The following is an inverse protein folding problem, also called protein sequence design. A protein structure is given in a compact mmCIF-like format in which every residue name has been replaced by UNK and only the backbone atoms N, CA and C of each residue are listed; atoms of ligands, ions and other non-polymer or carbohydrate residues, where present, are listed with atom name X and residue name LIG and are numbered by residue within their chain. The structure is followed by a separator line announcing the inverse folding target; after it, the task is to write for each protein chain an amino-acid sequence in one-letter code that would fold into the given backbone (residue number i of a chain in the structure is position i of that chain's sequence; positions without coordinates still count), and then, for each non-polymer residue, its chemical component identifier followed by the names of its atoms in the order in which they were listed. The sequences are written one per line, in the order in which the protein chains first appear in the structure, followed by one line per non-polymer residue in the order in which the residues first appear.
data_IF_715851304349
#
_entry.id   IF_715851304349
#
_cell.length_a   1.000
_cell.length_b   1.000
_cell.length_c   1.000
_cell.angle_alpha   90.00
_cell.angle_beta   90.00
_cell.angle_gamma   90.00
#
_symmetry.space_group_name_H-M   'P 1'
#
loop_
_entity.id
_entity.type
_entity.pdbx_description
1 polymer ?
#
# COMPACT_ATOMS: atom_id res chain seq x y z
N UNK A 1 21.14 -21.64 -7.25
CA UNK A 1 20.64 -21.09 -6.43
C UNK A 1 20.65 -19.32 -6.19
N UNK A 2 19.57 -18.70 -7.25
CA UNK A 2 19.52 -17.28 -7.65
C UNK A 2 19.68 -16.54 -6.07
N UNK A 3 19.99 -15.77 -5.93
CA UNK A 3 19.47 -14.58 -4.91
C UNK A 3 18.37 -14.02 -5.26
N UNK A 4 17.25 -14.07 -4.29
CA UNK A 4 15.90 -13.22 -4.88
C UNK A 4 16.56 -11.83 -4.12
N UNK A 5 16.90 -11.31 -4.69
CA UNK A 5 17.18 -9.85 -4.60
C UNK A 5 15.38 -8.99 -3.90
N UNK A 6 15.31 -8.86 -2.78
CA UNK A 6 13.85 -8.23 -2.30
C UNK A 6 14.40 -6.70 -3.16
N UNK A 7 13.56 -6.37 -4.03
CA UNK A 7 13.25 -4.48 -4.26
C UNK A 7 12.40 -4.31 -3.31
N UNK A 8 12.12 -2.98 -2.64
CA UNK A 8 10.89 -2.66 -2.27
C UNK A 8 11.23 -1.55 -2.39
N UNK A 9 9.90 -1.13 -3.48
CA UNK A 9 9.73 0.14 -3.99
C UNK A 9 8.81 0.35 -2.93
N UNK A 10 9.08 1.60 -2.34
CA UNK A 10 7.94 2.28 -2.04
C UNK A 10 7.51 3.38 -2.70
N UNK A 11 5.74 3.37 -3.08
CA UNK A 11 5.20 4.00 -3.69
C UNK A 11 4.62 5.24 -2.68
N UNK A 12 4.86 6.71 -3.08
CA UNK A 12 4.41 7.43 -2.29
C UNK A 12 3.52 8.23 -3.56
N UNK A 13 2.35 8.25 -3.37
CA UNK A 13 1.50 9.05 -4.29
C UNK A 13 1.05 10.55 -3.93
N UNK A 14 1.69 11.35 -4.58
CA UNK A 14 1.49 12.49 -4.99
C UNK A 14 0.66 12.78 -6.07
N UNK A 15 -0.95 13.57 -5.79
CA UNK A 15 -1.43 14.22 -6.52
C UNK A 15 -1.11 15.45 -7.14
N UNK A 16 -0.12 15.53 -8.39
CA UNK A 16 0.18 16.80 -9.06
C UNK A 16 -0.89 17.26 -9.77
N UNK A 17 -1.30 17.87 -10.29
CA UNK A 17 -1.99 18.85 -11.46
C UNK A 17 -1.04 19.03 -12.09
N UNK A 18 -0.97 18.99 -13.52
CA UNK A 18 -0.57 19.61 -14.75
C UNK A 18 -1.30 20.43 -15.58
N UNK A 19 -1.79 21.06 -16.01
CA UNK A 19 -2.24 21.63 -16.94
C UNK A 19 -1.73 21.27 -18.13
N UNK A 20 -2.34 21.03 -19.16
CA UNK A 20 -1.84 20.04 -20.63
C UNK A 20 -1.01 20.93 -20.90
N UNK A 21 0.22 20.70 -20.94
CA UNK A 21 1.26 21.17 -21.85
C UNK A 21 2.03 19.63 -22.31
N UNK A 22 1.50 19.37 -23.77
CA UNK A 22 2.47 18.10 -24.33
C UNK A 22 3.85 18.15 -24.68
N UNK A 23 4.23 17.45 -23.39
CA UNK A 23 5.53 16.77 -23.13
C UNK A 23 5.58 15.25 -23.94
N UNK A 24 6.01 15.09 -24.37
CA UNK A 24 5.62 13.82 -24.93
C UNK A 24 5.81 12.62 -23.72
N UNK A 25 4.90 12.09 -23.47
CA UNK A 25 4.78 10.94 -22.23
C UNK A 25 6.15 10.17 -22.01
N UNK A 26 7.11 10.46 -21.33
CA UNK A 26 8.35 9.39 -21.80
C UNK A 26 8.23 8.04 -20.64
N UNK A 27 7.15 7.50 -20.76
CA UNK A 27 6.85 5.90 -20.56
C UNK A 27 7.83 4.84 -20.19
N UNK A 28 8.99 4.88 -21.10
CA UNK A 28 10.14 3.93 -21.23
C UNK A 28 11.35 4.31 -20.75
N UNK A 29 12.08 4.00 -20.14
CA UNK A 29 13.41 4.00 -19.59
C UNK A 29 13.91 2.66 -20.55
N UNK A 30 15.43 3.13 -21.69
CA UNK A 30 15.92 2.02 -22.81
C UNK A 30 17.12 1.77 -21.80
N UNK A 31 18.02 0.83 -22.51
CA UNK A 31 19.66 0.31 -21.85
C UNK A 31 20.34 1.68 -22.21
N UNK A 32 21.62 1.77 -21.20
CA UNK A 32 22.12 3.11 -20.79
C UNK A 32 21.33 4.38 -20.77
N UNK A 33 20.11 4.16 -20.22
CA UNK A 33 19.28 5.44 -20.23
C UNK A 33 19.45 5.41 -18.33
N UNK A 34 19.93 6.59 -17.75
CA UNK A 34 19.00 6.81 -16.48
C UNK A 34 17.91 7.46 -16.22
N UNK A 35 17.79 7.19 -14.82
CA UNK A 35 16.70 8.40 -13.90
C UNK A 35 17.83 9.19 -13.53
N UNK A 36 18.12 9.95 -13.27
CA UNK A 36 18.50 10.91 -12.38
C UNK A 36 17.71 11.69 -11.09
N UNK A 37 18.17 12.35 -9.94
CA UNK A 37 17.18 12.62 -9.40
C UNK A 37 16.29 14.24 -10.04
N UNK A 38 14.97 14.55 -9.68
CA UNK A 38 14.51 15.19 -10.52
C UNK A 38 13.78 14.49 -11.83
N UNK A 39 14.31 13.95 -12.82
CA UNK A 39 13.53 12.44 -13.60
C UNK A 39 12.44 12.14 -13.11
N UNK A 40 11.20 12.38 -14.35
CA UNK A 40 10.32 11.58 -14.23
C UNK A 40 9.54 10.52 -15.47
N UNK A 41 9.61 9.23 -14.87
CA UNK A 41 8.71 8.50 -15.99
C UNK A 41 7.14 8.87 -16.07
N UNK A 42 6.69 8.70 -16.63
CA UNK A 42 5.36 9.35 -17.00
C UNK A 42 4.68 8.53 -17.92
N UNK A 43 3.16 7.73 -16.82
CA UNK A 43 2.62 6.98 -17.65
C UNK A 43 2.49 7.30 -18.98
N UNK A 44 1.66 6.95 -20.48
CA UNK A 44 1.06 7.25 -21.26
C UNK A 44 -0.06 8.28 -21.42
N UNK A 45 -1.24 7.99 -20.44
CA UNK A 45 -2.13 8.43 -19.98
C UNK A 45 -1.76 9.63 -18.81
N UNK A 46 -0.49 9.66 -18.27
CA UNK A 46 -0.34 10.99 -17.37
C UNK A 46 -0.80 10.97 -16.18
N UNK A 47 -1.88 9.44 -15.73
CA UNK A 47 -1.89 9.04 -14.69
C UNK A 47 -1.26 8.85 -13.36
N UNK A 48 0.49 8.02 -14.06
CA UNK A 48 1.11 7.65 -13.09
C UNK A 48 2.67 8.59 -13.54
N UNK A 49 3.39 8.57 -11.93
CA UNK A 49 4.80 9.18 -12.20
C UNK A 49 5.36 8.48 -11.58
N UNK A 50 6.92 7.89 -12.12
CA UNK A 50 7.91 7.25 -11.20
C UNK A 50 9.26 8.37 -11.63
N UNK A 51 9.71 8.47 -10.39
CA UNK A 51 10.56 9.23 -10.09
C UNK A 51 11.10 9.11 -8.14
N UNK A 52 12.12 10.08 -8.20
CA UNK A 52 13.01 10.12 -6.66
C UNK A 52 12.25 11.27 -5.88
N UNK A 53 11.62 11.15 -5.07
CA UNK A 53 11.06 11.67 -3.79
C UNK A 53 11.46 11.66 -2.45
N UNK A 54 11.42 12.57 -1.77
CA UNK A 54 12.58 13.12 -0.32
C UNK A 54 10.92 13.37 0.52
N UNK A 55 10.58 12.19 1.23
CA UNK A 55 9.18 12.60 2.11
C UNK A 55 9.27 13.45 2.77
N UNK A 56 8.87 14.52 2.89
CA UNK A 56 9.19 15.58 4.61
C UNK A 56 8.01 16.24 5.12
N UNK A 57 7.70 15.96 6.34
CA UNK A 57 6.47 16.49 6.97
C UNK A 57 8.01 17.20 7.82
N UNK A 58 6.94 18.85 7.83
CA UNK A 58 7.58 19.68 8.58
C UNK A 58 7.64 19.47 10.02
N UNK A 59 8.39 18.72 10.87
CA UNK A 59 8.21 18.73 12.49
C UNK A 59 8.88 20.37 12.52
N UNK A 60 8.35 20.52 13.71
CA UNK A 60 8.45 21.67 14.63
C UNK A 60 10.06 22.15 15.13
N UNK A 61 10.61 21.37 14.53
CA UNK A 61 12.21 21.19 15.21
C UNK A 61 13.48 20.80 14.53
N UNK A 62 12.97 21.56 13.12
CA UNK A 62 13.77 22.00 11.96
C UNK A 62 15.30 20.73 11.98
N UNK A 63 15.37 19.74 12.06
CA UNK A 63 15.99 19.07 11.88
C UNK A 63 15.80 17.72 11.16
N UNK A 64 16.22 17.97 9.34
CA UNK A 64 16.03 17.10 8.38
C UNK A 64 17.50 16.20 8.14
N UNK A 65 17.59 15.37 8.39
CA UNK A 65 18.51 14.44 8.32
C UNK A 65 18.02 12.60 7.37
N UNK A 66 17.86 13.12 6.38
CA UNK A 66 17.44 11.19 6.11
C UNK A 66 18.71 11.49 5.04
N UNK A 67 19.21 10.10 4.60
CA UNK A 67 20.31 9.69 3.31
C UNK A 67 19.59 9.74 2.21
N UNK A 68 20.27 10.07 1.02
CA UNK A 68 19.69 9.88 -0.10
C UNK A 68 20.25 8.42 -0.28
N UNK A 69 18.44 7.67 -0.62
CA UNK A 69 18.67 6.76 -1.30
C UNK A 69 18.80 6.20 -2.87
N UNK A 70 19.45 5.79 -3.95
CA UNK A 70 19.58 5.91 -5.30
C UNK A 70 18.76 3.96 -5.48
N UNK A 71 18.15 3.68 -6.04
CA UNK A 71 17.52 2.60 -6.50
C UNK A 71 18.25 2.75 -8.43
N UNK A 72 19.45 1.78 -8.40
CA UNK A 72 19.97 1.46 -10.01
C UNK A 72 19.56 0.06 -10.34
N UNK A 73 18.89 0.34 -11.59
CA UNK A 73 18.66 -1.17 -12.28
C UNK A 73 19.32 -1.41 -13.26
N UNK A 74 19.86 -2.25 -13.69
CA UNK A 74 21.15 -2.91 -14.36
C UNK A 74 20.36 -4.21 -15.58
N UNK A 75 19.83 -3.24 -16.48
CA UNK A 75 19.18 -3.84 -17.74
C UNK A 75 20.50 -4.62 -18.80
N UNK A 76 19.89 -5.77 -19.34
CA UNK A 76 20.74 -5.72 -20.58
C UNK A 76 20.51 -5.16 -21.93
N UNK A 77 21.12 -5.70 -23.01
CA UNK A 77 20.71 -4.78 -24.57
C UNK A 77 19.63 -4.66 -24.84
N UNK A 78 18.71 -5.99 -24.37
CA UNK A 78 17.59 -5.97 -25.18
C UNK A 78 16.00 -6.12 -24.39
N UNK A 79 16.41 -5.37 -23.00
CA UNK A 79 15.31 -5.17 -21.96
C UNK A 79 15.26 -3.40 -22.17
N UNK A 80 13.84 -3.50 -21.42
CA UNK A 80 13.03 -1.75 -20.94
C UNK A 80 12.41 -1.35 -20.06
N UNK A 81 12.27 -0.41 -19.39
CA UNK A 81 11.48 -0.82 -18.36
C UNK A 81 10.56 0.40 -18.80
N UNK A 82 9.19 -0.33 -18.61
CA UNK A 82 8.07 0.45 -19.54
C UNK A 82 6.58 0.95 -18.10
N UNK A 83 6.23 1.70 -17.86
CA UNK A 83 5.72 2.45 -17.11
C UNK A 83 3.84 2.38 -17.55
N UNK A 84 3.36 1.55 -17.17
CA UNK A 84 1.99 1.07 -18.15
C UNK A 84 0.90 1.98 -17.59
N UNK A 85 0.05 2.47 -18.21
CA UNK A 85 -1.33 3.18 -17.93
C UNK A 85 -1.93 2.79 -16.81
N UNK A 86 -1.77 1.65 -16.10
CA UNK A 86 -2.40 1.61 -14.76
C UNK A 86 -1.47 1.30 -13.44
N UNK A 87 -0.30 2.03 -13.99
CA UNK A 87 0.90 2.40 -12.80
C UNK A 87 1.84 0.92 -12.79
N UNK A 88 1.93 0.29 -13.69
CA UNK A 88 2.33 -1.07 -13.61
C UNK A 88 3.98 -0.96 -13.91
N UNK A 89 4.91 -0.78 -13.18
CA UNK A 89 6.44 -1.04 -13.79
C UNK A 89 6.86 -2.24 -14.27
N UNK A 90 6.74 -2.40 -15.65
CA UNK A 90 7.32 -3.67 -16.49
C UNK A 90 8.96 -3.58 -16.94
N UNK A 91 9.50 -4.70 -16.68
CA UNK A 91 11.23 -4.50 -17.19
C UNK A 91 10.97 -5.82 -18.13
N UNK A 92 11.05 -6.33 -18.90
CA UNK A 92 11.51 -6.72 -19.93
C UNK A 92 11.63 -6.21 -21.61
N UNK A 93 12.04 -7.81 -22.34
CA UNK A 93 11.59 -7.23 -23.74
C UNK A 93 10.38 -7.18 -24.38
N UNK A 94 9.94 -6.97 -25.57
CA UNK A 94 8.78 -7.05 -26.51
C UNK A 94 8.25 -8.49 -26.30
N UNK A 95 8.42 -9.37 -25.99
CA UNK A 95 8.14 -11.21 -26.42
C UNK A 95 8.40 -11.45 -24.96
N UNK A 96 8.94 -11.00 -23.72
CA UNK A 96 9.67 -11.91 -22.59
C UNK A 96 9.11 -10.79 -21.22
N UNK A 97 8.32 -10.81 -19.98
CA UNK A 97 7.89 -10.18 -18.75
C UNK A 97 9.34 -11.35 -18.21
N UNK A 98 10.27 -10.15 -17.62
CA UNK A 98 11.09 -10.65 -16.50
C UNK A 98 10.50 -10.15 -15.46
N UNK A 99 10.01 -8.83 -15.12
CA UNK A 99 10.11 -8.39 -13.78
C UNK A 99 8.81 -7.49 -14.08
N UNK A 100 7.73 -7.35 -12.64
CA UNK A 100 6.90 -6.10 -12.90
C UNK A 100 6.47 -5.60 -11.27
N UNK A 101 6.27 -4.97 -11.03
CA UNK A 101 5.91 -3.86 -9.93
C UNK A 101 4.71 -4.67 -9.13
N UNK A 102 3.69 -4.81 -9.82
CA UNK A 102 2.63 -5.54 -9.47
C UNK A 102 2.51 -6.45 -8.71
N UNK A 103 3.99 -7.79 -8.88
CA UNK A 103 4.11 -8.79 -8.56
C UNK A 103 4.93 -8.47 -7.02
N UNK A 104 5.26 -7.14 -6.38
CA UNK A 104 5.50 -6.57 -5.64
C UNK A 104 5.59 -5.09 -4.64
N UNK A 105 4.16 -5.62 -4.09
CA UNK A 105 3.33 -4.36 -3.76
C UNK A 105 3.89 -3.78 -2.27
N UNK A 106 3.67 -2.50 -2.56
CA UNK A 106 4.31 -1.99 -0.61
C UNK A 106 2.85 -1.50 0.37
N UNK A 107 2.11 -0.95 0.41
CA UNK A 107 1.20 -0.27 1.44
C UNK A 107 0.42 -0.22 0.61
N UNK A 108 -0.31 -0.17 -0.65
CA UNK A 108 -1.07 0.56 -1.71
C UNK A 108 -0.91 -1.05 -2.94
N UNK A 109 -2.63 -1.44 -3.38
CA UNK A 109 -2.52 -2.40 -4.21
C UNK A 109 -3.46 -1.21 -5.19
N UNK A 110 -3.04 -1.40 -6.22
CA UNK A 110 -3.95 -0.71 -7.78
C UNK A 110 -4.33 -1.56 -7.96
N UNK A 111 -5.35 -1.10 -8.78
CA UNK A 111 -6.64 -1.64 -9.85
C UNK A 111 -5.78 -2.96 -10.67
N UNK A 112 -5.88 -3.93 -10.83
CA UNK A 112 -5.41 -4.94 -11.77
C UNK A 112 -4.41 -5.66 -10.94
N UNK A 113 -3.80 -5.27 -9.98
CA UNK A 113 -2.71 -5.55 -9.05
C UNK A 113 -3.30 -7.07 -8.39
N UNK A 114 -2.38 -8.11 -8.48
CA UNK A 114 -2.72 -9.41 -7.48
C UNK A 114 -2.55 -9.31 -6.24
N UNK A 115 -2.90 -9.39 -5.20
CA UNK A 115 -3.18 -9.93 -3.85
C UNK A 115 -3.45 -11.52 -3.56
N UNK A 116 -2.14 -12.17 -3.27
CA UNK A 116 -2.96 -13.79 -3.11
C UNK A 116 -1.09 -14.53 -3.79
N UNK A 117 -1.06 -15.63 -3.87
CA UNK A 117 0.10 -16.30 -4.29
C UNK A 117 -0.09 -17.23 -5.63
N UNK A 118 1.09 -17.52 -6.13
CA UNK A 118 1.59 -18.17 -7.21
C UNK A 118 1.77 -19.75 -6.20
N UNK A 119 0.33 -20.42 -7.16
CA UNK A 119 0.96 -22.20 -6.68
C UNK A 119 1.67 -22.88 -6.74
N UNK A 120 2.22 -22.82 -7.57
CA UNK A 120 3.62 -23.56 -8.61
C UNK A 120 4.66 -23.34 -8.30
N UNK A 121 5.17 -21.82 -7.66
CA UNK A 121 6.72 -21.06 -7.78
C UNK A 121 6.21 -20.70 -5.84
N UNK A 122 5.26 -20.96 -4.78
CA UNK A 122 5.06 -20.57 -3.58
C UNK A 122 5.30 -19.01 -3.52
N UNK A 123 5.48 -18.66 -4.90
CA UNK A 123 5.23 -16.56 -4.41
C UNK A 123 4.12 -16.39 -4.10
N UNK A 124 4.20 -15.81 -3.15
CA UNK A 124 3.31 -14.48 -2.53
C UNK A 124 3.69 -12.60 -2.70
N UNK A 125 1.87 -12.91 -3.25
CA UNK A 125 1.91 -11.19 -2.91
C UNK A 125 1.40 -11.14 -1.42
N UNK A 126 1.58 -9.73 -1.06
CA UNK A 126 1.89 -9.51 0.46
C UNK A 126 1.45 -7.96 0.24
N UNK A 127 0.31 -7.25 0.79
CA UNK A 127 0.36 -6.27 0.74
C UNK A 127 0.96 -5.45 2.72
N UNK A 128 2.04 -4.70 3.10
CA UNK A 128 2.44 -4.35 4.13
C UNK A 128 2.50 -2.89 4.31
N UNK A 129 1.87 -2.44 5.30
CA UNK A 129 2.05 -1.56 5.93
C UNK A 129 2.88 -0.32 5.49
N UNK A 130 3.33 0.83 5.38
CA UNK A 130 4.90 1.50 6.04
C UNK A 130 5.06 1.09 7.31
N UNK A 131 6.19 1.75 7.67
CA UNK A 131 6.28 2.06 9.05
C UNK A 131 5.59 3.18 9.41
N UNK A 132 5.82 4.74 9.24
CA UNK A 132 5.07 5.73 9.52
C UNK A 132 4.77 6.34 8.15
N UNK A 133 4.60 7.94 8.47
CA UNK A 133 4.27 8.64 7.90
C UNK A 133 5.54 9.33 7.21
N UNK A 134 6.69 8.90 7.02
CA UNK A 134 8.09 9.61 6.38
C UNK A 134 8.90 8.38 6.13
N UNK A 135 9.00 7.42 6.45
CA UNK A 135 9.66 5.79 6.43
C UNK A 135 8.54 4.94 5.77
N UNK A 136 8.97 5.04 4.46
CA UNK A 136 7.82 4.25 3.74
C UNK A 136 8.60 2.61 3.56
N UNK A 137 9.91 2.44 4.74
CA UNK A 137 10.34 1.07 5.13
C UNK A 137 8.92 -0.07 5.47
N UNK A 138 9.33 -1.36 5.60
CA UNK A 138 8.56 -2.09 5.95
C UNK A 138 7.87 -1.98 7.48
N UNK A 139 6.62 -1.59 7.74
CA UNK A 139 5.72 -1.37 8.72
C UNK A 139 5.28 -2.78 9.57
N UNK A 140 4.66 -2.63 10.85
CA UNK A 140 4.44 -3.66 11.72
C UNK A 140 3.19 -4.45 10.99
N UNK A 141 2.33 -3.87 9.89
CA UNK A 141 0.79 -5.02 9.66
C UNK A 141 1.21 -5.22 8.26
N UNK A 142 0.62 -6.66 8.00
CA UNK A 142 0.35 -7.45 6.62
C UNK A 142 -0.43 -8.24 6.50
N UNK A 143 -1.10 -7.89 5.17
CA UNK A 143 -2.16 -8.96 4.54
C UNK A 143 -1.81 -9.73 4.10
N UNK A 144 -2.36 -11.04 4.41
CA UNK A 144 -1.85 -12.36 3.89
C UNK A 144 -3.27 -13.25 3.28
N UNK A 145 -3.10 -13.91 1.77
CA UNK A 145 -3.79 -15.01 1.92
C UNK A 145 -3.66 -15.78 2.63
N UNK A 146 -4.48 -17.11 2.89
CA UNK A 146 -4.24 -18.44 3.49
C UNK A 146 -5.13 -19.07 3.54
N UNK A 147 -4.71 -20.34 3.47
CA UNK A 147 -5.72 -21.49 3.22
C UNK A 147 -7.34 -21.68 3.28
N UNK A 148 -7.16 -20.73 4.87
CA UNK A 148 -8.60 -20.40 5.50
C UNK A 148 -9.12 -18.97 4.89
N UNK A 149 -9.07 -18.43 4.46
CA UNK A 149 -8.61 -17.12 3.55
C UNK A 149 -8.05 -16.21 3.91
N UNK A 150 -8.32 -14.78 4.01
CA UNK A 150 -7.74 -13.83 3.79
C UNK A 150 -7.26 -13.06 5.82
N UNK A 151 -6.14 -12.94 6.01
CA UNK A 151 -5.90 -12.47 7.18
C UNK A 151 -4.59 -11.59 7.38
N UNK A 152 -5.42 -10.36 8.78
CA UNK A 152 -4.16 -9.32 8.31
C UNK A 152 -3.73 -9.52 9.89
N UNK A 153 -2.17 -9.83 9.74
CA UNK A 153 -1.39 -9.80 10.71
C UNK A 153 -0.33 -8.66 11.11
N UNK A 154 -0.21 -8.76 12.65
CA UNK A 154 1.18 -8.55 12.81
C UNK A 154 2.54 -9.08 12.89
N UNK A 155 3.59 -8.10 12.76
CA UNK A 155 5.16 -9.08 12.16
C UNK A 155 5.53 -9.60 13.65
N UNK A 156 5.83 -8.72 14.80
CA UNK A 156 6.49 -8.51 15.73
C UNK A 156 6.26 -8.30 17.17
N UNK A 157 5.67 -9.22 17.83
CA UNK A 157 5.08 -10.91 17.35
C UNK A 157 4.01 -11.31 16.40
N UNK A 158 4.31 -12.15 15.33
CA UNK A 158 3.66 -12.62 14.81
C UNK A 158 2.53 -13.06 15.00
N UNK A 159 1.30 -12.06 15.27
CA UNK A 159 -0.27 -12.55 15.51
C UNK A 159 -1.21 -12.31 14.46
N UNK A 160 -2.17 -13.35 14.35
CA UNK A 160 -3.65 -13.06 13.43
C UNK A 160 -4.11 -11.81 14.49
N UNK A 161 -4.24 -10.57 13.58
CA UNK A 161 -5.11 -9.20 14.38
C UNK A 161 -6.52 -9.77 14.07
N UNK A 162 -7.01 -9.62 12.12
CA UNK A 162 -8.14 -9.84 12.25
C UNK A 162 -8.30 -11.07 10.79
N UNK A 163 -9.35 -11.27 10.65
CA UNK A 163 -9.51 -12.31 9.63
C UNK A 163 -10.90 -12.42 9.33
N UNK A 164 -10.59 -12.01 7.29
CA UNK A 164 -11.96 -12.28 6.97
C UNK A 164 -12.10 -13.67 6.44
N UNK A 165 -12.13 -14.83 8.05
CA UNK A 165 -12.70 -16.09 7.48
C UNK A 165 -13.97 -16.06 8.79
N UNK A 166 -14.43 -17.31 8.11
CA UNK A 166 -15.40 -17.66 8.92
C UNK A 166 -14.72 -18.96 9.59
N UNK A 167 -14.81 -18.98 11.07
CA UNK A 167 -14.33 -20.69 11.82
C UNK A 167 -15.60 -21.52 11.84
N UNK A 168 -16.76 -20.97 11.18
CA UNK A 168 -18.08 -21.78 11.25
C UNK A 168 -18.47 -22.39 9.82
N UNK A 169 -18.36 -21.57 8.76
CA UNK A 169 -18.39 -21.59 7.14
C UNK A 169 -17.56 -21.99 6.29
N UNK A 170 -17.35 -23.09 5.98
CA UNK A 170 -16.97 -23.36 4.78
C UNK A 170 -16.60 -22.37 3.29
N UNK A 171 -16.70 -21.26 3.88
CA UNK A 171 -17.04 -20.41 2.89
C UNK A 171 -15.68 -19.16 2.81
N UNK A 172 -14.86 -19.65 2.31
CA UNK A 172 -13.77 -18.75 1.64
C UNK A 172 -13.83 -17.55 1.18
N UNK A 173 -14.95 -17.16 0.67
CA UNK A 173 -15.13 -16.17 -0.31
C UNK A 173 -16.04 -15.28 0.58
N UNK A 174 -16.20 -15.14 2.05
CA UNK A 174 -16.79 -14.27 3.15
C UNK A 174 -15.79 -12.74 2.67
N UNK A 175 -15.02 -12.63 2.43
CA UNK A 175 -14.21 -11.43 2.19
C UNK A 175 -14.81 -10.52 0.95
N UNK A 176 -15.18 -11.69 -0.62
CA UNK A 176 -15.57 -10.73 -1.58
C UNK A 176 -16.93 -10.39 -1.70
N UNK A 177 -17.93 -11.58 -0.94
CA UNK A 177 -19.15 -11.29 -0.61
C UNK A 177 -19.48 -10.11 0.08
N UNK A 178 -18.77 -9.66 1.29
CA UNK A 178 -18.46 -8.78 2.11
C UNK A 178 -18.33 -7.27 1.51
N UNK A 179 -17.47 -7.45 0.69
CA UNK A 179 -16.85 -6.28 0.33
C UNK A 179 -17.33 -5.54 -0.97
N UNK A 180 -18.00 -7.02 -1.75
CA UNK A 180 -19.02 -6.52 -3.08
C UNK A 180 -20.13 -5.88 -2.50
N UNK A 181 -21.24 -6.24 -1.20
CA UNK A 181 -22.29 -5.64 -0.87
C UNK A 181 -21.86 -4.41 -0.42
N UNK A 182 -20.63 -3.62 0.56
CA UNK A 182 -20.11 -2.69 0.96
C UNK A 182 -20.27 -1.82 -0.29
N UNK A 183 -19.62 -2.52 -1.56
CA UNK A 183 -19.10 -1.19 -3.00
C UNK A 183 -20.92 -0.91 -3.20
N UNK A 184 -21.33 -2.42 -3.39
CA UNK A 184 -22.40 -1.92 -4.54
C UNK A 184 -23.80 -1.05 -3.11
N UNK A 185 -23.83 -0.26 -1.90
CA UNK A 185 -24.33 -0.03 -1.09
C UNK A 185 -23.63 1.50 -0.98
N UNK A 186 -22.30 1.47 -1.27
CA UNK A 186 -22.03 2.97 -1.22
C UNK A 186 -22.07 3.91 -2.92
N UNK A 187 -22.71 4.84 -2.61
CA UNK A 187 -22.98 5.76 -3.84
C UNK A 187 -21.69 5.72 -4.87
N UNK A 188 -20.61 6.26 -3.77
CA UNK A 188 -19.50 6.51 -4.72
C UNK A 188 -18.88 5.57 -5.40
N UNK A 189 -19.14 4.05 -5.40
CA UNK A 189 -18.36 3.04 -5.74
C UNK A 189 -19.43 2.31 -6.08
N UNK A 190 -20.70 2.35 -6.13
CA UNK A 190 -21.86 1.75 -6.92
C UNK A 190 -21.57 1.53 -8.07
N UNK A 191 -21.66 0.52 -9.03
CA UNK A 191 -20.58 0.28 -10.60
C UNK A 191 -19.53 0.66 -10.85
N UNK A 192 -18.62 1.60 -9.84
CA UNK A 192 -17.69 1.84 -10.41
C UNK A 192 -16.26 1.32 -10.24
N UNK A 193 -16.22 -0.13 -9.48
CA UNK A 193 -15.22 -1.32 -9.04
C UNK A 193 -15.77 -2.43 -9.12
N UNK A 194 -15.02 -3.10 -9.19
CA UNK A 194 -15.44 -4.09 -9.09
C UNK A 194 -14.58 -5.33 -8.75
N UNK A 195 -14.54 -6.42 -7.85
CA UNK A 195 -13.52 -6.91 -7.05
C UNK A 195 -14.09 -8.60 -7.66
N UNK A 196 -12.63 -8.98 -8.31
CA UNK A 196 -12.44 -10.56 -8.58
C UNK A 196 -11.45 -11.36 -7.98
N UNK A 197 -12.10 -12.85 -7.76
CA UNK A 197 -11.37 -13.43 -6.90
C UNK A 197 -11.17 -14.50 -8.20
N UNK A 198 -9.68 -15.02 -8.45
CA UNK A 198 -9.43 -16.46 -9.38
C UNK A 198 -8.55 -17.40 -8.20
N UNK A 199 -9.38 -18.44 -8.68
CA UNK A 199 -8.38 -19.75 -7.75
C UNK A 199 -8.69 -20.72 -9.09
N UNK A 200 -7.33 -20.82 -9.57
CA UNK A 200 -7.15 -21.65 -11.14
C UNK A 200 -5.77 -22.79 -10.53
N UNK A 201 -5.64 -23.84 -10.91
CA UNK A 201 -4.26 -24.71 -10.85
C UNK A 201 -3.44 -23.78 -10.70
N UNK A 202 -2.67 -22.99 -11.36
CA UNK A 202 -1.18 -22.11 -11.41
C UNK A 202 -1.61 -20.54 -10.01
N UNK A 203 -2.63 -20.47 -9.88
CA UNK A 203 -2.70 -19.19 -8.73
C UNK A 203 -3.78 -19.04 -8.73
N UNK A 204 -3.77 -18.62 -6.92
CA UNK A 204 -5.09 -17.81 -6.15
C UNK A 204 -4.96 -16.54 -5.70
N UNK A 205 -5.76 -15.89 -6.28
CA UNK A 205 -5.88 -14.35 -5.98
C UNK A 205 -6.96 -13.32 -5.68
N UNK A 206 -6.85 -11.90 -5.14
CA UNK A 206 -7.90 -11.21 -5.27
C UNK A 206 -7.26 -10.15 -6.31
N UNK A 207 -8.02 -9.58 -6.79
CA UNK A 207 -8.17 -8.58 -7.68
C UNK A 207 -9.21 -7.62 -7.69
N UNK A 208 -9.21 -6.33 -8.36
CA UNK A 208 -9.86 -5.22 -8.93
C UNK A 208 -9.84 -4.47 -9.80
N UNK A 209 -10.72 -4.15 -10.88
CA UNK A 209 -10.81 -3.36 -11.42
C UNK A 209 -11.40 -1.99 -11.39
N UNK A 210 -11.40 -0.88 -12.09
CA UNK A 210 -12.44 0.21 -12.02
C UNK A 210 -12.81 -0.33 -13.57
N UNK A 211 -14.57 0.06 -13.71
CA UNK A 211 -15.12 -0.10 -14.57
C UNK A 211 -15.49 1.30 -14.92
N UNK A 212 -14.98 2.34 -13.78
CA UNK A 212 -14.94 3.83 -14.80
C UNK A 212 -13.94 4.66 -14.34
N UNK A 213 -12.87 4.47 -15.26
CA UNK A 213 -11.42 4.81 -15.26
C UNK A 213 -11.22 6.47 -14.79
N UNK A 214 -12.36 6.90 -14.65
CA UNK A 214 -12.39 8.23 -14.64
C UNK A 214 -12.35 9.08 -13.28
N UNK A 215 -12.56 7.59 -12.44
CA UNK A 215 -12.23 7.56 -10.46
C UNK A 215 -11.44 7.31 -10.35
N UNK A 216 -9.95 8.04 -9.56
CA UNK A 216 -9.13 7.18 -8.45
C UNK A 216 -9.78 6.42 -7.40
N UNK A 217 -9.37 5.12 -7.95
CA UNK A 217 -10.00 4.37 -6.46
C UNK A 217 -8.40 3.48 -6.06
N UNK A 218 -7.82 3.73 -5.15
CA UNK A 218 -7.34 2.41 -4.49
C UNK A 218 -7.01 2.23 -3.51
N UNK A 219 -6.56 0.36 -2.77
CA UNK A 219 -6.48 0.13 -1.64
C UNK A 219 -5.25 0.13 -0.61
N UNK A 220 -5.84 0.52 0.28
CA UNK A 220 -4.05 0.49 1.09
C UNK A 220 -4.52 0.15 2.50
N UNK A 221 -3.18 -0.48 2.91
CA UNK A 221 -3.13 -0.94 4.17
C UNK A 221 -2.43 0.14 5.27
N UNK A 222 -2.74 0.77 5.75
CA UNK A 222 -2.84 1.95 6.66
C UNK A 222 -1.61 1.35 7.42
N UNK A 223 -1.01 2.37 8.39
CA UNK A 223 0.09 2.42 9.62
C UNK A 223 -0.76 2.03 10.98
N UNK A 224 -1.76 2.25 10.78
CA UNK A 224 -2.42 1.50 11.56
C UNK A 224 -2.99 0.15 11.73
N UNK A 225 -2.73 -0.25 10.65
CA UNK A 225 -3.18 -1.85 9.81
C UNK A 225 -4.59 -1.87 9.83
N UNK A 226 -5.30 -0.81 9.35
CA UNK A 226 -6.66 -0.96 8.82
C UNK A 226 -5.95 -1.03 7.29
N UNK A 227 -7.06 -1.88 6.75
CA UNK A 227 -7.18 -1.99 5.20
C UNK A 227 -7.99 -0.97 4.97
N UNK A 228 -7.90 -0.07 3.54
CA UNK A 228 -8.89 1.31 3.41
C UNK A 228 -8.95 0.94 1.66
N UNK A 229 -10.21 1.47 1.62
CA UNK A 229 -10.68 1.61 0.30
C UNK A 229 -10.76 3.03 0.29
N UNK A 230 -9.83 3.76 -0.82
CA UNK A 230 -9.65 5.11 -0.85
C UNK A 230 -10.19 5.71 -2.18
N UNK A 231 -10.82 7.10 -2.31
CA UNK A 231 -11.20 7.50 -3.66
C UNK A 231 -11.35 8.94 -3.53
N UNK A 232 -10.74 9.21 -4.00
CA UNK A 232 -10.41 10.60 -4.25
C UNK A 232 -11.74 11.22 -5.18
N UNK A 233 -12.37 12.19 -4.41
CA UNK A 233 -13.82 13.22 -4.72
C UNK A 233 -13.40 14.25 -5.65
N UNK A 234 -13.51 14.18 -6.53
CA UNK A 234 -13.21 15.68 -7.67
C UNK A 234 -14.44 16.54 -7.37
N UNK A 235 -15.27 16.45 -5.98
CA UNK A 235 -15.98 17.57 -5.94
C UNK A 235 -15.68 18.03 -4.55
N UNK A 236 -14.88 17.64 -3.65
CA UNK A 236 -14.43 18.18 -2.40
C UNK A 236 -12.95 18.05 -2.53
N UNK A 237 -12.56 17.71 -3.56
CA UNK A 237 -10.71 17.69 -4.13
C UNK A 237 -10.02 17.22 -2.74
N UNK A 238 -10.46 16.07 -2.60
CA UNK A 238 -10.26 15.91 -0.96
C UNK A 238 -9.76 14.00 -1.54
N UNK A 239 -9.42 13.08 -0.64
CA UNK A 239 -8.83 11.59 -0.40
C UNK A 239 -10.36 11.50 0.20
N UNK A 240 -11.28 10.54 0.19
CA UNK A 240 -12.33 10.21 1.06
C UNK A 240 -11.98 8.47 1.55
N UNK A 241 -12.44 8.30 2.49
CA UNK A 241 -12.18 6.68 2.85
C UNK A 241 -13.90 6.07 3.26
N UNK A 242 -14.07 5.66 1.86
CA UNK A 242 -15.37 4.51 2.11
C UNK A 242 -15.62 3.42 2.45
N UNK A 243 -14.09 2.80 3.24
CA UNK A 243 -14.24 1.34 3.96
C UNK A 243 -13.07 2.10 4.96
N UNK A 244 -13.08 0.98 6.14
CA UNK A 244 -11.56 0.69 6.36
C UNK A 244 -12.14 -0.42 7.39
N UNK A 245 -11.14 -1.33 7.41
CA UNK A 245 -11.68 -2.96 7.94
C UNK A 245 -10.24 -2.97 8.99
N UNK A 246 -9.98 -3.57 10.31
CA UNK A 246 -11.37 -3.58 11.16
C UNK A 246 -11.62 -2.12 11.65
N UNK A 247 -13.16 -1.94 11.83
CA UNK A 247 -13.96 -0.74 11.67
C UNK A 247 -13.27 0.27 12.64
N UNK A 248 -12.73 -0.25 14.07
CA UNK A 248 -12.57 0.00 15.12
C UNK A 248 -10.92 -0.22 15.34
N UNK A 249 -9.79 0.61 14.91
CA UNK A 249 -8.33 0.36 15.18
C UNK A 249 -7.78 0.03 16.56
N UNK A 250 -8.80 -0.16 17.42
CA UNK A 250 -8.73 -0.50 18.67
C UNK A 250 -8.62 -1.93 18.90
N UNK A 251 -9.47 -2.54 17.96
CA UNK A 251 -9.47 -3.97 17.81
C UNK A 251 -8.16 -4.94 16.99
N UNK A 252 -7.06 -4.19 17.30
CA UNK A 252 -5.95 -4.51 16.74
C UNK A 252 -5.45 -4.49 18.16
N UNK A 253 -4.89 -6.13 18.76
CA UNK A 253 -3.64 -6.44 19.63
C UNK A 253 -2.33 -6.00 19.27
N UNK A 254 -1.86 -4.93 19.97
CA UNK A 254 -0.96 -4.11 19.99
C UNK A 254 -0.62 -3.06 18.98
N UNK A 255 -1.99 -2.03 18.53
CA UNK A 255 -2.59 -0.55 17.83
C UNK A 255 -2.04 0.46 18.66
N UNK A 256 -1.62 -0.04 19.92
CA UNK A 256 -1.12 1.16 20.52
C UNK A 256 0.29 0.57 21.34
N UNK A 257 1.15 1.18 21.75
CA UNK A 257 2.34 0.57 22.14
C UNK A 257 1.70 0.57 23.24
N UNK A 258 3.09 0.17 24.50
CA UNK A 258 3.01 -0.57 25.86
C UNK A 258 2.42 0.95 27.05
N UNK A 259 1.88 0.67 27.71
CA UNK A 259 1.05 1.58 28.99
C UNK A 259 0.36 3.23 28.23
N UNK A 260 -0.34 2.68 27.11
CA UNK A 260 -1.29 3.47 26.36
C UNK A 260 -2.55 3.07 26.28
N UNK A 261 -3.92 4.17 26.51
CA UNK A 261 -5.26 4.17 26.46
C UNK A 261 -5.63 3.54 24.44
N UNK A 262 -6.34 3.06 23.81
CA UNK A 262 -6.86 3.20 22.68
C UNK A 262 -8.29 4.02 22.71
N UNK A 263 -8.73 4.55 22.05
CA UNK A 263 -9.69 5.21 21.64
C UNK A 263 -10.52 5.48 19.72
N UNK A 264 -10.56 4.53 19.55
CA UNK A 264 -11.16 4.41 18.41
C UNK A 264 -11.98 5.33 17.67
N UNK A 265 -12.82 6.29 17.98
CA UNK A 265 -13.48 7.27 17.71
C UNK A 265 -12.82 9.11 17.62
N UNK A 266 -11.65 8.85 18.68
CA UNK A 266 -10.88 10.04 18.23
C UNK A 266 -9.20 9.90 17.46
N UNK A 267 -8.60 10.84 16.72
CA UNK A 267 -7.37 10.63 15.61
C UNK A 267 -6.59 11.48 16.96
N UNK A 268 -5.63 11.32 17.56
CA UNK A 268 -4.73 10.55 17.42
C UNK A 268 -5.45 8.92 18.36
N UNK A 269 -5.90 7.70 17.83
CA UNK A 269 -6.59 6.67 18.44
C UNK A 269 -5.59 5.90 19.77
N UNK A 270 -4.14 6.62 20.04
CA UNK A 270 -3.60 6.11 21.02
C UNK A 270 -3.02 6.89 22.14
N UNK A 271 -3.18 6.70 23.16
CA UNK A 271 -3.10 8.25 24.16
C UNK A 271 -2.22 7.84 25.08
N UNK A 272 -1.52 8.22 25.97
CA UNK A 272 -0.75 7.70 27.46
C UNK A 272 -1.69 7.26 28.46
N UNK A 273 -1.93 6.40 29.49
CA UNK A 273 -2.54 6.45 30.86
C UNK A 273 -2.26 7.94 31.91
N UNK A 274 -2.84 8.00 32.53
CA UNK A 274 -2.60 8.96 33.60
C UNK A 274 -0.83 8.97 33.92
N UNK A 275 -0.78 9.71 34.35
CA UNK A 275 1.06 9.78 34.74
C UNK A 275 1.64 9.19 33.85
N UNK A 276 1.74 8.97 32.62
CA UNK A 276 2.77 8.55 31.91
C UNK A 276 2.86 9.77 30.22
N UNK A 277 3.81 9.60 29.74
CA UNK A 277 4.50 10.51 28.92
C UNK A 277 4.60 9.49 27.95
N UNK A 278 4.93 10.23 26.51
CA UNK A 278 5.08 9.66 25.13
C UNK A 278 6.86 8.85 25.66
N UNK A 279 6.96 7.95 25.16
CA UNK A 279 8.54 7.39 24.73
C UNK A 279 9.10 8.13 23.83
N UNK A 280 8.89 8.18 22.77
CA UNK A 280 9.47 9.47 21.49
C UNK A 280 8.32 10.09 21.12
N UNK A 281 8.32 11.17 21.35
CA UNK A 281 7.42 12.03 20.85
C UNK A 281 7.38 12.33 19.30
N UNK A 282 8.50 12.39 18.99
CA UNK A 282 8.87 12.84 17.64
C UNK A 282 8.13 11.15 16.48
N UNK A 283 8.41 10.03 16.98
CA UNK A 283 7.56 9.04 16.37
C UNK A 283 6.09 8.86 16.56
N UNK A 284 5.55 9.57 17.80
CA UNK A 284 3.93 9.99 17.80
C UNK A 284 3.58 10.70 16.58
N UNK A 285 4.38 12.31 16.75
CA UNK A 285 4.32 13.37 15.19
C UNK A 285 3.76 12.08 14.19
N UNK A 286 4.52 11.07 13.79
CA UNK A 286 4.26 10.19 12.72
C UNK A 286 3.47 8.94 12.45
N UNK A 287 2.96 9.26 13.36
CA UNK A 287 1.70 8.38 13.62
C UNK A 287 2.12 6.95 14.01
N UNK A 288 3.54 6.61 14.23
CA UNK A 288 4.31 5.39 15.13
C UNK A 288 3.77 5.40 16.51
N UNK A 289 3.10 4.85 17.30
CA UNK A 289 2.82 4.55 18.57
C UNK A 289 3.81 3.21 19.12
N UNK A 290 4.40 2.43 18.63
CA UNK A 290 4.66 1.71 18.68
C UNK A 290 5.66 1.23 20.21
N UNK A 291 6.26 1.99 20.70
CA UNK A 291 7.31 2.95 21.89
C UNK A 291 6.23 3.02 22.69
N UNK A 292 4.86 3.48 23.10
CA UNK A 292 4.59 3.47 23.65
C UNK A 292 4.23 4.95 24.66
N UNK A 293 4.50 4.69 25.84
CA UNK A 293 4.67 5.67 27.26
C UNK A 293 5.37 5.25 28.16
N UNK A 294 6.22 5.81 28.76
CA UNK A 294 6.52 5.91 30.09
C UNK A 294 6.41 6.70 30.99
N UNK A 295 6.24 6.09 32.24
CA UNK A 295 5.93 6.68 33.39
C UNK A 295 6.73 8.24 33.97
N UNK A 296 6.25 8.89 34.61
CA UNK A 296 6.51 10.33 34.52
C UNK A 296 7.60 10.17 35.86
N UNK A 297 8.43 10.69 35.47
CA UNK A 297 9.29 10.88 37.09
C UNK A 297 8.87 12.18 37.80
#
# INVERSE_FOLDING_TARGET
MTPLINISLGLILVFLHSTTTSCAANDVLRVAQALTVGDKLVSRNGKFTLGFFQPSIVSKSGNIISPNWYVAITMNNTTSAVLSNDGNLVIGSSSNMLWQSFDNPSDVLLPGAKFGWNKLTGFTRQIISKKNLIDPGLGLYHVELGSKGVSLRRRNPSVVYWSWSSKKSTDKFMLISLLKQLININPHTRGRIDIKHVDNNQEEYYTYILLDESYSIYVLLDISGQVEINIWSQLTQSLQKVYAQPADPCTAFGTCGPFTICNGVSRPFCDCMESFSRKSPQDWELDDRTAGCMRNT
#
